data_IF_907672980643
#
_entry.id   IF_907672980643
#
_cell.length_a   1.000
_cell.length_b   1.000
_cell.length_c   1.000
_cell.angle_alpha   90.00
_cell.angle_beta   90.00
_cell.angle_gamma   90.00
#
_symmetry.space_group_name_H-M   'P 1'
#
loop_
_entity.id
_entity.type
_entity.pdbx_description
1 polymer ?
#
# COMPACT_ATOMS: atom_id res chain seq x y z
N UNK A 1 -36.68 29.15 -6.06
CA UNK A 1 -37.28 28.22 -6.00
C UNK A 1 -36.65 27.69 -4.61
N UNK A 2 -36.56 26.47 -3.47
CA UNK A 2 -35.42 26.24 -2.91
C UNK A 2 -35.32 24.95 -4.12
N UNK A 3 -33.95 25.28 -4.09
CA UNK A 3 -33.58 23.49 -4.52
C UNK A 3 -33.81 22.29 -4.26
N UNK A 4 -34.23 21.58 -5.08
CA UNK A 4 -34.83 20.23 -4.67
C UNK A 4 -33.34 19.18 -3.59
N UNK A 5 -33.65 19.16 -2.68
CA UNK A 5 -32.45 18.20 -2.11
C UNK A 5 -33.06 16.79 -1.82
N UNK A 6 -31.78 15.79 -2.16
CA UNK A 6 -31.63 14.59 -1.84
C UNK A 6 -30.52 13.84 -1.33
N UNK A 7 -30.81 12.55 -0.84
CA UNK A 7 -29.42 12.08 -0.75
C UNK A 7 -28.77 11.28 -1.68
N UNK A 8 -27.34 11.32 -2.15
CA UNK A 8 -26.85 11.05 -2.70
C UNK A 8 -25.10 10.51 -2.68
N UNK A 9 -25.04 9.06 -3.47
CA UNK A 9 -23.44 8.98 -3.32
C UNK A 9 -22.59 9.64 -3.80
N UNK A 10 -21.50 10.16 -2.67
CA UNK A 10 -20.46 11.59 -3.83
C UNK A 10 -19.68 10.82 -3.42
N UNK A 11 -18.92 11.28 -4.74
CA UNK A 11 -17.23 10.61 -5.49
C UNK A 11 -16.20 10.87 -4.41
N UNK A 12 -15.97 12.06 -4.03
CA UNK A 12 -15.24 12.96 -3.11
C UNK A 12 -15.32 12.61 -1.84
N UNK A 13 -16.60 12.38 -0.71
CA UNK A 13 -16.54 11.79 0.26
C UNK A 13 -16.75 10.28 0.38
N UNK A 14 -16.60 9.77 -0.52
CA UNK A 14 -17.24 8.28 -0.42
C UNK A 14 -18.10 7.88 0.30
N UNK A 15 -19.29 8.53 0.34
CA UNK A 15 -20.32 8.01 1.41
C UNK A 15 -21.46 8.82 1.28
N UNK A 16 -22.70 8.47 0.94
CA UNK A 16 -24.25 8.68 0.95
C UNK A 16 -24.38 10.90 1.78
N UNK A 17 -24.40 11.53 0.98
CA UNK A 17 -24.48 13.36 1.88
C UNK A 17 -25.79 13.44 1.04
N UNK A 18 -26.08 14.62 1.41
CA UNK A 18 -27.36 15.10 0.59
C UNK A 18 -26.41 15.93 0.03
N UNK A 19 -27.63 16.20 -1.59
CA UNK A 19 -26.79 16.70 -2.81
C UNK A 19 -28.23 17.82 -2.69
N UNK A 20 -27.71 18.78 -3.81
CA UNK A 20 -28.39 19.80 -4.38
C UNK A 20 -28.58 20.21 -5.85
N UNK A 21 -29.52 19.74 -5.99
CA UNK A 21 -30.16 20.10 -7.39
C UNK A 21 -29.55 21.31 -8.42
N UNK A 22 -28.80 21.42 -9.08
CA UNK A 22 -28.51 22.95 -9.58
C UNK A 22 -29.02 23.29 -11.09
N UNK A 23 -29.28 22.56 -12.04
CA UNK A 23 -29.95 22.28 -13.18
C UNK A 23 -30.62 21.00 -13.35
N UNK A 24 -31.86 20.89 -14.08
CA UNK A 24 -32.11 19.79 -14.51
C UNK A 24 -32.76 19.76 -15.94
N UNK A 25 -33.06 18.77 -16.45
CA UNK A 25 -33.55 18.51 -17.84
C UNK A 25 -34.33 17.65 -18.05
N UNK A 26 -35.69 17.30 -18.15
CA UNK A 26 -36.57 16.64 -18.09
C UNK A 26 -37.01 16.15 -19.44
N UNK A 27 -36.95 14.63 -19.62
CA UNK A 27 -37.19 14.10 -21.24
C UNK A 27 -38.44 13.21 -20.67
N UNK A 28 -39.84 13.41 -21.11
CA UNK A 28 -40.89 12.35 -21.24
C UNK A 28 -40.73 11.63 -22.41
N UNK A 29 -41.28 9.80 -22.60
CA UNK A 29 -41.74 9.36 -23.55
C UNK A 29 -43.40 9.74 -23.65
N UNK A 30 -43.98 9.91 -25.41
CA UNK A 30 -45.80 10.04 -25.24
C UNK A 30 -45.69 8.46 -25.08
N UNK A 31 -47.06 8.52 -24.25
CA UNK A 31 -47.74 7.64 -23.34
C UNK A 31 -48.26 6.38 -24.28
N UNK A 32 -48.58 7.08 -25.59
CA UNK A 32 -49.46 6.59 -26.80
C UNK A 32 -48.39 5.39 -27.76
N UNK A 33 -46.88 6.12 -27.45
CA UNK A 33 -45.97 5.11 -27.66
C UNK A 33 -44.73 4.36 -27.50
N UNK A 34 -44.28 4.64 -25.94
CA UNK A 34 -43.51 3.98 -24.70
C UNK A 34 -43.55 5.16 -23.70
N UNK A 35 -44.42 4.90 -22.86
CA UNK A 35 -44.69 5.96 -21.21
C UNK A 35 -43.08 5.65 -20.80
N UNK A 36 -42.05 6.79 -20.55
CA UNK A 36 -40.95 6.69 -19.73
C UNK A 36 -40.56 8.26 -19.31
N UNK A 37 -39.68 8.40 -18.43
CA UNK A 37 -39.36 9.84 -17.77
C UNK A 37 -38.00 9.63 -17.33
N UNK A 38 -37.22 10.77 -18.19
CA UNK A 38 -35.98 10.47 -17.94
C UNK A 38 -35.39 11.64 -17.17
N UNK A 39 -34.88 11.94 -16.07
CA UNK A 39 -34.64 13.11 -15.69
C UNK A 39 -32.89 13.43 -15.07
N UNK A 40 -32.10 14.20 -16.19
CA UNK A 40 -30.91 14.63 -16.16
C UNK A 40 -30.43 15.51 -15.43
N UNK A 41 -29.44 15.49 -14.05
CA UNK A 41 -29.51 16.50 -13.05
C UNK A 41 -27.82 16.82 -13.31
N UNK A 42 -27.54 18.31 -13.01
CA UNK A 42 -26.22 18.06 -12.44
C UNK A 42 -26.44 18.76 -11.06
N UNK A 43 -25.57 18.02 -9.77
CA UNK A 43 -25.79 18.14 -8.41
C UNK A 43 -25.04 18.24 -7.55
N UNK A 44 -24.79 18.81 -6.56
CA UNK A 44 -23.75 19.48 -5.75
C UNK A 44 -23.64 18.58 -4.40
N UNK A 45 -22.72 18.23 -3.92
CA UNK A 45 -22.58 17.78 -2.66
C UNK A 45 -22.47 19.01 -1.86
N UNK A 46 -23.20 18.77 -1.00
CA UNK A 46 -23.44 19.85 0.37
C UNK A 46 -22.44 20.00 1.58
N UNK A 47 -21.93 18.74 1.04
CA UNK A 47 -20.54 18.34 2.44
C UNK A 47 -19.16 18.86 1.93
N UNK A 48 -18.74 18.36 1.03
CA UNK A 48 -17.74 18.89 -0.02
C UNK A 48 -17.78 19.58 -1.47
N UNK A 49 -18.98 20.19 -1.61
CA UNK A 49 -19.16 20.95 -2.84
C UNK A 49 -18.92 20.35 -3.92
N UNK A 50 -18.41 19.05 -4.60
CA UNK A 50 -17.98 18.39 -5.50
C UNK A 50 -19.38 18.61 -6.36
N UNK A 51 -19.32 18.50 -7.49
CA UNK A 51 -20.13 18.36 -8.71
C UNK A 51 -20.44 16.68 -8.92
N UNK A 52 -21.41 16.24 -9.34
CA UNK A 52 -21.28 15.16 -9.98
C UNK A 52 -22.92 15.49 -11.09
N UNK A 53 -22.49 14.07 -12.24
CA UNK A 53 -23.99 14.58 -12.80
C UNK A 53 -24.75 12.95 -12.55
N UNK A 54 -26.52 13.32 -12.38
CA UNK A 54 -27.48 12.19 -12.11
C UNK A 54 -28.13 12.06 -13.23
N UNK A 55 -28.29 10.72 -13.18
CA UNK A 55 -29.64 10.61 -14.54
C UNK A 55 -30.55 9.48 -13.95
N UNK A 56 -31.75 9.85 -13.95
CA UNK A 56 -32.72 9.34 -13.17
C UNK A 56 -33.89 8.77 -14.47
N UNK A 57 -34.04 7.11 -14.77
CA UNK A 57 -35.17 7.04 -15.13
C UNK A 57 -35.78 6.02 -14.55
N UNK A 58 -37.13 6.35 -15.16
CA UNK A 58 -38.25 5.76 -14.72
C UNK A 58 -39.22 5.07 -15.98
N UNK A 59 -39.54 3.86 -15.85
CA UNK A 59 -40.43 3.24 -17.03
C UNK A 59 -41.47 2.89 -16.63
N UNK A 60 -42.65 3.53 -17.08
CA UNK A 60 -43.95 3.30 -16.53
C UNK A 60 -44.44 1.94 -17.34
N UNK A 61 -43.89 1.82 -18.52
CA UNK A 61 -44.48 0.69 -19.22
C UNK A 61 -44.34 -1.05 -18.82
N UNK A 62 -42.66 -0.31 -18.14
CA UNK A 62 -42.52 -2.01 -17.27
C UNK A 62 -43.00 -2.32 -15.48
N UNK A 63 -44.34 -1.45 -15.46
CA UNK A 63 -44.37 -1.12 -14.10
C UNK A 63 -45.61 -2.38 -13.59
N UNK A 64 -44.64 -2.90 -12.47
CA UNK A 64 -45.78 -4.13 -11.58
C UNK A 64 -46.23 -4.33 -10.55
N UNK A 65 -47.69 -5.41 -10.98
CA UNK A 65 -48.40 -4.96 -9.47
C UNK A 65 -47.70 -5.27 -7.94
N UNK A 66 -47.49 -4.66 -6.91
CA UNK A 66 -47.14 -5.48 -5.67
C UNK A 66 -48.44 -5.38 -5.14
N UNK A 67 -49.35 -4.94 -5.32
CA UNK A 67 -50.84 -5.49 -4.11
C UNK A 67 -52.22 -5.23 -4.85
N UNK A 68 -53.03 -5.47 -3.97
CA UNK A 68 -54.60 -5.26 -5.18
C UNK A 68 -54.51 -3.97 -6.03
N UNK A 69 -54.20 -2.95 -5.39
CA UNK A 69 -54.44 -1.94 -5.97
C UNK A 69 -52.68 -0.46 -6.16
N UNK A 70 -51.99 -2.04 -5.67
CA UNK A 70 -50.47 -1.04 -5.56
C UNK A 70 -49.33 -1.58 -6.77
N UNK A 71 -48.57 -0.29 -7.17
CA UNK A 71 -48.13 -0.75 -8.74
C UNK A 71 -46.49 -0.32 -7.90
N UNK A 72 -45.36 -0.91 -8.29
CA UNK A 72 -44.39 -0.46 -8.45
C UNK A 72 -43.76 -0.19 -10.46
N UNK A 73 -43.00 1.11 -10.18
CA UNK A 73 -42.42 1.19 -11.37
C UNK A 73 -40.76 1.54 -10.72
N UNK A 74 -40.31 0.66 -12.05
CA UNK A 74 -38.54 0.21 -12.19
C UNK A 74 -38.34 1.83 -12.11
N UNK A 75 -37.38 1.93 -11.65
CA UNK A 75 -36.35 3.46 -11.34
C UNK A 75 -35.13 3.05 -11.59
N UNK A 76 -34.35 3.50 -12.38
CA UNK A 76 -32.92 3.54 -12.56
C UNK A 76 -32.11 4.55 -11.96
N UNK A 77 -30.82 5.02 -11.61
CA UNK A 77 -30.35 6.02 -10.99
C UNK A 77 -28.88 5.65 -10.96
N UNK A 78 -28.71 6.48 -12.17
CA UNK A 78 -27.20 6.29 -12.45
C UNK A 78 -26.10 7.68 -12.38
N UNK A 79 -25.13 7.98 -11.87
CA UNK A 79 -24.34 8.35 -11.44
C UNK A 79 -22.84 8.37 -11.79
N UNK A 80 -22.49 9.71 -12.06
CA UNK A 80 -21.36 9.94 -12.78
C UNK A 80 -20.40 11.12 -12.31
N UNK A 81 -19.23 11.25 -11.83
CA UNK A 81 -18.44 10.05 -12.36
C UNK A 81 -18.48 8.87 -11.13
N UNK A 82 -18.30 7.51 -11.45
CA UNK A 82 -18.84 6.65 -10.69
C UNK A 82 -18.39 6.61 -9.48
N UNK A 83 -18.79 5.89 -7.96
CA UNK A 83 -17.43 6.23 -7.15
C UNK A 83 -16.52 5.28 -7.36
N UNK A 84 -15.11 5.59 -7.04
CA UNK A 84 -13.83 4.74 -7.30
C UNK A 84 -13.89 3.92 -5.67
N UNK A 85 -13.53 2.79 -5.91
CA UNK A 85 -13.34 1.94 -4.85
C UNK A 85 -12.00 1.34 -4.85
N UNK A 86 -10.72 2.29 -5.64
CA UNK A 86 -9.60 2.46 -5.29
C UNK A 86 -9.09 3.41 -3.54
N UNK A 87 -8.43 1.78 -3.02
CA UNK A 87 -8.02 2.97 -1.65
C UNK A 87 -6.55 3.58 -1.45
N UNK A 88 -6.01 3.09 -2.58
CA UNK A 88 -4.14 3.02 -2.91
C UNK A 88 -4.41 4.36 -3.96
N UNK A 89 -3.68 5.45 -3.60
CA UNK A 89 -3.65 6.74 -4.50
C UNK A 89 -2.43 5.61 -5.65
N UNK A 90 -2.77 6.11 -7.24
CA UNK A 90 -1.95 5.68 -8.13
C UNK A 90 -0.24 5.75 -7.44
N UNK A 91 0.01 7.38 -7.87
CA UNK A 91 1.21 8.00 -7.33
C UNK A 91 1.75 7.03 -5.91
N UNK A 92 1.46 6.76 -5.29
CA UNK A 92 2.51 5.42 -4.02
C UNK A 92 2.81 4.82 -4.88
N UNK A 93 2.27 4.35 -6.47
CA UNK A 93 2.48 2.81 -6.88
C UNK A 93 3.34 3.05 -8.09
N UNK A 94 4.47 2.05 -8.76
CA UNK A 94 5.04 2.04 -9.93
C UNK A 94 4.24 2.73 -10.75
N UNK A 95 4.49 3.40 -11.99
CA UNK A 95 3.63 3.38 -13.32
C UNK A 95 2.66 2.44 -13.39
N UNK A 96 3.38 1.47 -13.74
CA UNK A 96 2.46 0.47 -14.90
C UNK A 96 1.57 -0.10 -13.44
N UNK A 97 2.17 -0.37 -12.78
CA UNK A 97 1.16 -1.37 -11.55
C UNK A 97 -0.29 -0.23 -11.22
N UNK A 98 0.72 1.12 -10.71
CA UNK A 98 -0.87 1.93 -10.53
C UNK A 98 -1.81 2.40 -11.88
N UNK A 99 -1.44 2.14 -12.79
CA UNK A 99 -1.93 2.72 -14.40
C UNK A 99 -3.00 1.17 -13.97
N UNK A 100 -2.27 -0.21 -14.13
CA UNK A 100 -3.63 -1.64 -14.30
C UNK A 100 -4.43 -1.24 -12.95
N UNK A 101 -3.96 -1.45 -11.78
CA UNK A 101 -5.11 -1.31 -10.37
C UNK A 101 -5.96 0.23 -10.74
N UNK A 102 -5.52 1.02 -11.03
CA UNK A 102 -6.48 2.03 -11.27
C UNK A 102 -7.96 1.93 -12.44
N UNK A 103 -7.36 1.26 -13.62
CA UNK A 103 -8.36 0.83 -14.53
C UNK A 103 -9.00 -0.76 -13.90
N UNK A 104 -8.65 -1.58 -13.14
CA UNK A 104 -9.51 -2.36 -12.82
C UNK A 104 -10.33 -1.64 -11.43
N UNK A 105 -10.14 -0.90 -10.85
CA UNK A 105 -10.96 -0.17 -9.86
C UNK A 105 -12.00 0.50 -10.58
N UNK A 106 -11.43 1.03 -12.02
CA UNK A 106 -12.94 1.51 -12.52
C UNK A 106 -13.52 1.03 -13.09
N UNK A 107 -13.00 -0.32 -13.75
CA UNK A 107 -14.09 -1.01 -14.10
C UNK A 107 -14.56 -1.95 -13.52
N UNK A 108 -14.12 -2.27 -11.90
CA UNK A 108 -15.52 -2.66 -11.12
C UNK A 108 -16.17 -1.60 -10.64
N UNK A 109 -15.99 0.14 -10.41
CA UNK A 109 -16.63 1.23 -10.45
C UNK A 109 -18.01 1.14 -11.16
N UNK A 110 -17.79 0.78 -12.69
CA UNK A 110 -18.40 1.02 -13.61
C UNK A 110 -19.67 -0.30 -14.20
N UNK A 111 -19.65 -1.72 -12.82
CA UNK A 111 -20.09 -3.06 -12.81
C UNK A 111 -19.34 -3.48 -14.04
N UNK A 112 -18.48 -3.41 -14.78
CA UNK A 112 -17.41 -4.51 -15.64
C UNK A 112 -16.76 -5.51 -14.81
N UNK A 113 -17.66 -6.45 -14.27
CA UNK A 113 -17.14 -7.63 -13.59
C UNK A 113 -16.42 -8.41 -13.73
N UNK A 114 -16.44 -8.71 -15.32
CA UNK A 114 -15.50 -9.67 -15.86
C UNK A 114 -14.18 -8.95 -16.20
N UNK A 115 -13.87 -7.91 -16.81
CA UNK A 115 -12.81 -7.16 -16.97
C UNK A 115 -12.18 -6.31 -15.25
N UNK A 116 -12.86 -6.46 -14.46
CA UNK A 116 -12.20 -6.63 -12.86
C UNK A 116 -11.51 -7.61 -12.35
N UNK A 117 -12.68 -8.59 -13.03
CA UNK A 117 -11.78 -9.55 -12.71
C UNK A 117 -10.51 -10.25 -13.26
N UNK A 118 -10.45 -9.75 -14.94
CA UNK A 118 -9.06 -10.13 -15.27
C UNK A 118 -7.89 -9.12 -14.65
N UNK A 119 -8.58 -7.70 -14.58
CA UNK A 119 -7.90 -6.73 -14.44
C UNK A 119 -6.69 -6.84 -12.77
N UNK A 120 -7.56 -7.87 -11.73
CA UNK A 120 -7.21 -8.00 -10.51
C UNK A 120 -5.83 -9.00 -10.76
N UNK A 121 -5.92 -9.56 -11.50
CA UNK A 121 -4.92 -11.11 -11.68
C UNK A 121 -3.52 -10.39 -12.76
N UNK A 122 -4.45 -9.47 -13.87
CA UNK A 122 -3.03 -8.53 -14.61
C UNK A 122 -2.26 -7.51 -13.59
N UNK A 123 -3.17 -6.63 -12.70
CA UNK A 123 -2.24 -6.61 -11.17
C UNK A 123 -1.46 -7.23 -10.59
N UNK A 124 -1.84 -8.47 -10.50
CA UNK A 124 -0.77 -9.20 -9.64
C UNK A 124 0.85 -9.73 -10.50
N UNK A 125 -0.07 -9.74 -11.82
CA UNK A 125 1.23 -10.13 -13.05
C UNK A 125 2.09 -8.70 -12.71
N UNK A 126 1.65 -7.55 -13.06
CA UNK A 126 2.22 -6.00 -12.75
C UNK A 126 2.89 -6.33 -11.52
N UNK A 127 2.63 -6.31 -10.41
CA UNK A 127 3.81 -6.14 -9.44
C UNK A 127 4.81 -7.53 -9.53
N UNK A 128 4.03 -8.03 -10.09
CA UNK A 128 5.74 -9.97 -9.98
C UNK A 128 6.63 -8.87 -10.90
N UNK A 129 5.98 -8.30 -11.82
CA UNK A 129 7.08 -8.23 -12.80
C UNK A 129 8.05 -6.74 -12.51
N UNK A 130 7.32 -5.51 -11.77
CA UNK A 130 7.79 -4.86 -11.09
C UNK A 130 8.80 -5.25 -10.25
N UNK A 131 8.50 -6.16 -9.24
CA UNK A 131 9.35 -6.57 -7.97
C UNK A 131 10.36 -8.07 -8.70
N UNK A 132 10.16 -7.91 -10.39
CA UNK A 132 10.92 -8.86 -10.72
C UNK A 132 11.45 -10.35 -10.82
N UNK A 133 10.28 -10.96 -10.32
CA UNK A 133 9.63 -12.20 -9.72
C UNK A 133 10.14 -13.41 -10.63
N UNK A 134 11.19 -14.16 -10.58
CA UNK A 134 11.62 -14.78 -11.97
C UNK A 134 10.26 -15.94 -11.74
N UNK A 135 9.71 -16.40 -12.85
CA UNK A 135 8.83 -17.52 -12.61
C UNK A 135 7.90 -17.57 -14.44
N UNK A 136 7.58 -18.48 -15.15
CA UNK A 136 6.91 -18.71 -16.77
C UNK A 136 5.80 -18.16 -16.45
N UNK A 137 5.09 -18.72 -15.48
CA UNK A 137 3.85 -18.93 -14.91
C UNK A 137 3.45 -18.29 -13.50
N UNK A 138 2.44 -17.52 -13.89
CA UNK A 138 2.00 -16.51 -12.45
C UNK A 138 1.57 -17.60 -11.23
N UNK A 139 1.23 -18.67 -11.28
CA UNK A 139 1.53 -19.92 -9.81
C UNK A 139 3.01 -19.86 -9.06
N UNK A 140 4.05 -20.11 -9.93
CA UNK A 140 4.82 -19.72 -9.97
C UNK A 140 6.00 -18.81 -8.81
N UNK A 141 5.52 -17.80 -9.67
CA UNK A 141 5.36 -15.93 -9.00
C UNK A 141 5.03 -15.84 -7.90
N UNK A 142 4.10 -15.87 -7.48
CA UNK A 142 3.15 -16.12 -6.29
C UNK A 142 3.76 -16.50 -5.07
N UNK A 143 4.48 -18.23 -5.59
CA UNK A 143 5.00 -18.80 -4.63
C UNK A 143 6.42 -18.20 -4.40
N UNK A 144 7.25 -17.87 -5.32
CA UNK A 144 8.60 -16.90 -5.53
C UNK A 144 8.20 -15.31 -4.55
N UNK A 145 6.92 -14.69 -4.58
CA UNK A 145 6.97 -13.87 -3.79
C UNK A 145 6.96 -13.95 -2.20
N UNK A 146 6.25 -14.46 -2.02
CA UNK A 146 6.59 -15.35 -0.53
C UNK A 146 7.51 -16.22 -0.07
N UNK A 147 8.68 -16.55 -0.40
CA UNK A 147 10.11 -16.88 -0.68
C UNK A 147 10.69 -16.31 -0.71
N UNK A 148 10.61 -14.67 -1.21
CA UNK A 148 11.52 -13.82 -1.33
C UNK A 148 11.06 -13.12 0.11
N UNK A 149 10.10 -13.48 1.19
CA UNK A 149 10.05 -12.77 2.32
C UNK A 149 8.98 -11.63 2.27
N UNK A 150 8.52 -11.02 0.66
CA UNK A 150 7.56 -10.44 0.44
C UNK A 150 6.05 -10.03 0.93
N UNK A 151 5.89 -11.02 1.22
CA UNK A 151 4.32 -12.03 1.63
C UNK A 151 4.44 -12.90 2.51
N UNK A 152 3.58 -13.29 3.06
CA UNK A 152 3.12 -14.04 3.78
C UNK A 152 3.17 -15.53 3.09
N UNK A 153 3.40 -16.59 3.51
CA UNK A 153 2.64 -17.77 3.04
C UNK A 153 1.01 -17.90 3.14
N UNK A 154 0.54 -17.39 4.01
CA UNK A 154 -0.88 -17.14 3.76
C UNK A 154 -1.50 -16.64 2.73
N UNK A 155 -1.30 -15.40 2.56
CA UNK A 155 -1.54 -14.46 1.41
C UNK A 155 -1.23 -15.08 0.07
N UNK A 156 0.21 -15.73 -0.14
CA UNK A 156 0.42 -16.50 -1.33
C UNK A 156 -0.93 -17.34 -1.72
N UNK A 157 -1.44 -18.15 -0.36
CA UNK A 157 -2.80 -19.25 -0.66
C UNK A 157 -4.22 -18.34 -1.48
N UNK A 158 -4.05 -16.98 -0.72
CA UNK A 158 -5.02 -15.94 -1.28
C UNK A 158 -4.76 -15.14 -2.57
N UNK A 159 -3.71 -14.80 -2.78
CA UNK A 159 -3.22 -14.66 -4.50
C UNK A 159 -3.61 -15.76 -5.12
N UNK A 160 -3.74 -17.17 -5.14
CA UNK A 160 -3.87 -18.06 -5.95
C UNK A 160 -5.56 -18.11 -6.16
N UNK A 161 -6.51 -17.84 -5.29
CA UNK A 161 -7.65 -17.63 -5.42
C UNK A 161 -7.75 -16.38 -6.46
N UNK A 162 -7.36 -14.96 -6.42
CA UNK A 162 -7.71 -14.73 -6.87
C UNK A 162 -6.83 -14.53 -8.71
N UNK A 163 -5.56 -15.39 -8.81
CA UNK A 163 -5.18 -16.02 -10.00
C UNK A 163 -6.18 -17.17 -10.71
N UNK A 164 -7.03 -17.63 -9.81
CA UNK A 164 -8.15 -18.83 -10.79
C UNK A 164 -9.29 -18.10 -11.17
N UNK A 165 -9.86 -17.00 -10.40
CA UNK A 165 -10.93 -16.54 -10.24
C UNK A 165 -10.75 -15.74 -11.94
N UNK A 166 -9.95 -14.50 -12.09
CA UNK A 166 -9.23 -14.09 -13.46
C UNK A 166 -9.12 -14.70 -14.66
N UNK A 167 -8.32 -16.12 -13.87
CA UNK A 167 -8.06 -17.28 -15.66
C UNK A 167 -9.67 -17.47 -15.54
N UNK A 168 -10.49 -17.91 -14.64
CA UNK A 168 -12.09 -18.58 -14.98
C UNK A 168 -12.32 -16.72 -15.74
N UNK A 169 -12.35 -15.87 -15.38
CA UNK A 169 -12.69 -14.46 -16.23
C UNK A 169 -12.27 -14.01 -17.30
N UNK A 170 -11.30 -14.64 -17.76
CA UNK A 170 -10.41 -14.11 -19.29
C UNK A 170 -10.97 -15.53 -19.83
N UNK A 171 -10.80 -17.06 -19.75
CA UNK A 171 -10.90 -17.96 -20.66
C UNK A 171 -12.45 -18.58 -20.45
N UNK A 172 -12.96 -19.10 -19.14
CA UNK A 172 -14.05 -19.53 -19.20
C UNK A 172 -15.11 -18.40 -19.12
N UNK A 173 -15.11 -17.09 -19.76
CA UNK A 173 -15.90 -16.01 -19.90
C UNK A 173 -16.96 -16.09 -18.83
N UNK A 174 -16.59 -16.27 -17.21
CA UNK A 174 -17.24 -16.78 -16.17
C UNK A 174 -17.28 -15.15 -15.44
N UNK A 175 -18.23 -15.02 -15.59
CA UNK A 175 -18.74 -13.53 -14.89
C UNK A 175 -18.49 -13.16 -13.16
N UNK A 176 -17.50 -12.87 -12.43
CA UNK A 176 -17.52 -12.92 -11.18
C UNK A 176 -18.16 -12.44 -10.39
N UNK A 177 -19.11 -12.96 -9.26
CA UNK A 177 -20.10 -12.09 -8.70
C UNK A 177 -19.39 -10.68 -7.72
N UNK A 178 -20.43 -10.12 -7.23
CA UNK A 178 -19.59 -8.54 -6.58
C UNK A 178 -18.57 -8.90 -5.23
N UNK A 179 -19.22 -9.88 -4.32
CA UNK A 179 -18.81 -10.47 -3.26
C UNK A 179 -17.31 -11.02 -3.00
N UNK A 180 -17.45 -11.78 -4.52
CA UNK A 180 -15.81 -12.47 -4.75
C UNK A 180 -14.80 -11.07 -5.42
N UNK A 181 -15.01 -10.15 -5.37
CA UNK A 181 -14.84 -8.87 -6.59
C UNK A 181 -14.04 -8.00 -5.35
N UNK A 182 -14.82 -8.06 -4.20
CA UNK A 182 -14.74 -7.68 -2.86
C UNK A 182 -13.50 -7.85 -1.97
N UNK A 183 -13.71 -9.33 -2.11
CA UNK A 183 -12.78 -10.13 -1.21
C UNK A 183 -11.10 -10.23 -2.13
N UNK A 184 -11.24 -9.83 -3.19
CA UNK A 184 -10.40 -10.32 -4.35
C UNK A 184 -9.63 -8.83 -4.61
N UNK A 185 -9.87 -7.31 -4.22
CA UNK A 185 -9.40 -6.46 -4.10
C UNK A 185 -8.92 -6.02 -2.89
N UNK A 186 -9.70 -6.33 -1.83
CA UNK A 186 -9.12 -6.11 -0.48
C UNK A 186 -7.85 -6.99 -0.37
N UNK A 187 -7.33 -8.21 -0.78
CA UNK A 187 -6.12 -9.11 -0.90
C UNK A 187 -4.70 -8.06 -1.85
N UNK A 188 -6.01 -7.69 -2.82
CA UNK A 188 -4.72 -6.59 -3.58
C UNK A 188 -4.74 -5.65 -3.38
N UNK A 189 -5.05 -4.82 -2.77
CA UNK A 189 -5.02 -3.91 -1.65
C UNK A 189 -3.87 -3.90 -0.97
N UNK A 190 -4.33 -5.58 0.16
CA UNK A 190 -3.22 -5.57 0.81
C UNK A 190 -1.91 -5.89 0.50
N UNK A 191 -1.98 -6.44 -0.80
CA UNK A 191 -0.42 -6.43 -1.61
C UNK A 191 0.06 -5.40 -1.77
N UNK A 192 -0.46 -4.45 -2.44
CA UNK A 192 0.30 -3.10 -2.83
C UNK A 192 0.67 -2.52 -2.05
N UNK A 193 -0.14 -2.68 -0.99
CA UNK A 193 -0.19 -1.62 0.81
C UNK A 193 1.61 -2.38 1.23
N UNK A 194 1.57 -3.80 1.20
CA UNK A 194 2.55 -4.86 1.69
C UNK A 194 4.21 -4.27 1.22
N UNK A 195 3.79 -4.45 -0.54
CA UNK A 195 5.64 -4.25 -1.15
C UNK A 195 5.54 -2.98 -1.70
N UNK A 196 4.92 -2.09 -1.40
CA UNK A 196 5.32 -0.50 -1.91
C UNK A 196 4.98 0.32 -0.72
N UNK A 197 3.92 0.45 -0.08
CA UNK A 197 3.41 1.59 1.19
C UNK A 197 4.24 1.22 2.38
N UNK A 198 4.25 0.49 3.05
CA UNK A 198 4.65 -0.02 4.40
C UNK A 198 5.96 0.68 4.40
N UNK A 199 7.23 0.38 3.28
CA UNK A 199 7.93 0.57 4.11
C UNK A 199 8.64 2.18 3.76
N UNK A 200 7.18 3.03 3.28
CA UNK A 200 7.36 4.67 3.00
C UNK A 200 6.96 5.14 4.11
N UNK A 201 5.84 4.53 4.74
CA UNK A 201 5.43 4.66 6.10
C UNK A 201 6.18 4.22 7.21
N UNK A 202 6.88 3.51 7.08
CA UNK A 202 7.57 3.18 8.27
C UNK A 202 9.36 3.44 8.55
N UNK A 203 9.21 4.74 7.09
CA UNK A 203 10.73 5.27 7.44
C UNK A 203 10.38 6.27 8.51
N UNK A 204 9.88 6.60 9.22
CA UNK A 204 10.07 7.47 10.14
C UNK A 204 10.27 6.42 11.51
N UNK A 205 10.08 5.49 11.77
CA UNK A 205 9.60 4.45 12.85
C UNK A 205 11.44 3.82 13.82
N UNK A 206 11.51 3.93 14.98
CA UNK A 206 12.73 3.39 15.18
C UNK A 206 13.09 1.91 14.87
N UNK A 207 12.99 1.02 13.82
CA UNK A 207 13.44 0.34 13.49
C UNK A 207 14.78 -0.76 13.90
N UNK A 208 14.51 -2.39 13.79
CA UNK A 208 15.53 -2.74 13.71
C UNK A 208 16.73 -2.98 12.50
N UNK A 209 17.98 -2.76 13.07
CA UNK A 209 19.22 -2.59 12.11
C UNK A 209 19.78 -3.54 12.12
N UNK A 210 19.42 -4.19 10.48
CA UNK A 210 19.62 -5.74 9.39
C UNK A 210 21.21 -5.80 9.22
N UNK A 211 21.23 -4.31 8.59
CA UNK A 211 22.42 -4.30 7.69
C UNK A 211 23.45 -3.59 8.39
N UNK A 212 24.94 -3.96 8.06
CA UNK A 212 25.99 -3.94 8.87
C UNK A 212 26.37 -2.72 8.41
N UNK A 213 26.24 -1.94 7.53
CA UNK A 213 26.51 -0.20 6.94
C UNK A 213 25.62 0.79 7.63
N UNK A 214 24.13 0.08 8.05
CA UNK A 214 23.61 1.37 9.04
C UNK A 214 23.88 1.39 10.11
N UNK A 215 24.50 0.29 10.54
CA UNK A 215 24.95 -0.22 12.15
C UNK A 215 26.26 0.86 12.42
N UNK A 216 27.26 0.81 11.50
CA UNK A 216 28.29 1.53 10.94
C UNK A 216 27.75 3.25 11.23
N UNK A 217 27.41 3.69 10.54
CA UNK A 217 26.91 4.93 10.12
C UNK A 217 26.33 5.40 11.72
N UNK A 218 24.95 5.12 12.29
CA UNK A 218 24.93 5.45 13.45
C UNK A 218 25.74 4.92 14.61
N UNK A 219 26.92 4.08 14.68
CA UNK A 219 28.41 4.08 15.83
C UNK A 219 28.81 5.23 15.42
N UNK A 220 29.22 5.57 14.48
CA UNK A 220 30.19 6.63 13.85
C UNK A 220 29.56 8.02 14.62
N UNK A 221 27.91 8.23 14.16
CA UNK A 221 27.36 9.12 14.93
C UNK A 221 27.53 9.51 16.14
N UNK A 222 27.52 7.89 17.05
CA UNK A 222 27.54 8.10 18.46
C UNK A 222 29.24 7.89 18.86
N UNK A 223 29.70 7.96 18.62
CA UNK A 223 31.67 7.89 19.02
C UNK A 223 32.00 9.32 18.86
N UNK A 224 31.05 10.36 18.28
CA UNK A 224 31.65 11.44 18.39
C UNK A 224 30.93 12.62 19.92
N UNK A 225 30.27 11.71 20.23
CA UNK A 225 29.52 12.21 21.39
C UNK A 225 30.78 11.63 22.79
N UNK A 226 31.91 10.70 22.86
CA UNK A 226 32.68 10.12 23.56
C UNK A 226 33.96 10.47 23.49
N UNK A 227 34.73 11.18 24.58
CA UNK A 227 36.19 11.51 24.52
C UNK A 227 37.46 10.03 24.11
N UNK A 228 38.71 10.67 23.68
CA UNK A 228 39.21 10.16 23.39
C UNK A 228 40.43 9.51 24.57
N UNK A 229 40.42 7.67 24.50
CA UNK A 229 40.70 7.49 25.72
C UNK A 229 39.57 6.69 26.24
N UNK A 230 37.78 6.27 26.18
CA UNK A 230 37.12 6.28 26.22
C UNK A 230 37.50 4.55 25.85
N UNK A 231 36.94 3.50 26.92
CA UNK A 231 36.95 1.82 26.51
C UNK A 231 35.91 1.61 27.09
N UNK A 232 34.55 1.64 26.36
CA UNK A 232 33.80 1.01 26.54
C UNK A 232 32.96 0.00 25.89
N UNK A 233 32.10 -1.25 26.43
CA UNK A 233 31.47 -1.99 25.14
C UNK A 233 30.44 -1.49 24.17
N UNK A 234 30.24 -1.90 23.38
CA UNK A 234 29.28 -1.68 22.36
C UNK A 234 27.74 -1.29 22.86
N UNK A 235 27.15 -1.80 23.65
CA UNK A 235 26.35 -1.40 24.57
C UNK A 235 26.36 -0.04 25.61
N UNK A 236 27.77 0.66 25.65
CA UNK A 236 27.63 1.50 26.24
C UNK A 236 27.83 2.62 25.14
N UNK A 237 28.52 2.36 24.28
CA UNK A 237 28.46 3.46 22.99
C UNK A 237 26.83 3.32 22.16
N UNK A 238 25.89 2.57 21.93
CA UNK A 238 24.81 3.00 21.24
C UNK A 238 23.54 3.20 22.47
N UNK A 239 24.17 3.21 23.79
CA UNK A 239 23.38 3.53 24.95
C UNK A 239 22.08 2.96 24.73
N UNK A 240 20.82 4.12 24.77
CA UNK A 240 19.46 3.25 24.87
C UNK A 240 19.05 2.69 23.04
N UNK A 241 19.95 2.67 22.20
CA UNK A 241 19.59 2.76 20.93
C UNK A 241 20.58 1.11 20.81
N UNK A 242 20.86 0.33 21.88
CA UNK A 242 21.02 -0.81 21.16
C UNK A 242 20.04 -1.44 21.35
N UNK A 243 18.59 -1.70 21.44
CA UNK A 243 17.72 -2.19 21.11
C UNK A 243 17.26 -2.51 19.77
N UNK A 244 17.97 -1.60 18.95
CA UNK A 244 18.26 -1.49 17.78
C UNK A 244 18.77 -2.65 17.34
N UNK A 245 20.00 -3.19 17.91
CA UNK A 245 20.58 -4.14 17.46
C UNK A 245 20.54 -5.32 18.46
N UNK A 246 19.45 -5.65 19.51
CA UNK A 246 19.59 -6.47 20.54
C UNK A 246 19.42 -7.96 19.99
N UNK A 247 19.07 -8.42 18.54
CA UNK A 247 18.72 -9.54 17.60
C UNK A 247 20.61 -10.12 17.14
N UNK A 248 20.37 -8.47 16.84
CA UNK A 248 22.20 -8.92 15.33
C UNK A 248 23.53 -8.47 16.34
N UNK A 249 23.07 -8.21 17.90
CA UNK A 249 24.81 -7.56 18.43
C UNK A 249 25.86 -8.43 18.11
N UNK A 250 25.78 -9.14 18.19
CA UNK A 250 27.34 -10.24 18.12
C UNK A 250 28.02 -10.68 17.00
N UNK A 251 26.58 -10.42 15.65
CA UNK A 251 26.79 -10.54 14.51
C UNK A 251 27.60 -9.37 13.71
N UNK A 252 26.98 -8.34 14.36
CA UNK A 252 27.87 -6.38 13.77
C UNK A 252 29.10 -6.71 15.00
N UNK A 253 29.74 -7.07 16.17
CA UNK A 253 30.54 -7.03 16.78
C UNK A 253 31.65 -8.10 16.04
N UNK A 254 31.04 -9.10 15.85
CA UNK A 254 32.28 -9.92 15.24
C UNK A 254 32.73 -9.38 13.31
N UNK A 255 31.39 -8.62 12.74
CA UNK A 255 31.97 -8.01 11.75
C UNK A 255 32.93 -6.54 11.61
N UNK A 256 32.09 -5.85 12.86
CA UNK A 256 33.41 -5.07 13.50
C UNK A 256 34.25 -5.23 13.63
N UNK A 257 35.13 -6.11 14.68
CA UNK A 257 36.00 -6.82 14.96
C UNK A 257 37.05 -7.29 13.66
N UNK A 258 36.26 -7.91 12.40
CA UNK A 258 37.22 -8.10 11.54
C UNK A 258 37.17 -7.21 11.00
N UNK A 259 36.85 -5.84 10.51
CA UNK A 259 36.91 -4.76 9.83
C UNK A 259 38.13 -3.74 10.64
N UNK A 260 38.01 -3.77 12.11
CA UNK A 260 39.42 -3.37 12.99
C UNK A 260 40.27 -4.27 12.58
N UNK A 261 40.35 -5.18 12.50
CA UNK A 261 41.54 -6.36 12.07
C UNK A 261 42.45 -5.63 10.71
N UNK A 262 41.17 -5.43 9.79
CA UNK A 262 41.72 -5.56 8.43
C UNK A 262 42.52 -3.80 8.67
N UNK A 263 42.04 -3.21 9.49
CA UNK A 263 41.85 -1.77 9.47
C UNK A 263 41.32 -0.33 8.34
N UNK A 264 40.11 -1.55 8.22
CA UNK A 264 38.73 -1.15 7.45
C UNK A 264 38.16 -0.12 8.39
N UNK A 265 38.09 0.20 9.52
CA UNK A 265 37.06 1.09 10.17
C UNK A 265 38.53 0.93 11.39
N UNK A 266 38.52 2.56 11.15
CA UNK A 266 39.86 3.40 12.33
C UNK A 266 39.39 4.05 13.13
N UNK A 267 38.11 4.34 13.70
CA UNK A 267 37.46 5.20 14.84
C UNK A 267 37.82 4.19 16.07
N UNK A 268 37.84 2.78 16.39
CA UNK A 268 37.67 1.89 17.06
C UNK A 268 39.42 0.88 17.54
N UNK A 269 39.90 0.93 18.51
CA UNK A 269 40.86 -0.05 18.52
C UNK A 269 40.46 -1.15 19.51
N UNK A 270 40.66 -2.73 19.32
CA UNK A 270 40.27 -3.68 20.17
C UNK A 270 41.18 -3.31 21.60
N UNK A 271 39.75 -3.37 22.49
CA UNK A 271 39.93 -3.15 24.21
C UNK A 271 40.06 -4.70 24.86
N UNK A 272 40.18 -4.75 25.64
CA UNK A 272 39.96 -5.88 26.58
C UNK A 272 38.89 -6.44 26.74
N UNK A 273 38.97 -8.24 26.88
CA UNK A 273 37.34 -8.77 27.71
C UNK A 273 37.08 -8.47 28.79
N UNK A 274 36.04 -7.55 29.25
CA UNK A 274 35.80 -7.32 30.50
C UNK A 274 34.76 -7.25 31.17
N UNK A 275 33.95 -7.29 32.50
CA UNK A 275 32.55 -7.39 32.50
C UNK A 275 32.35 -5.52 32.75
N UNK A 276 31.34 -5.44 32.83
CA UNK A 276 30.93 -4.32 32.70
C UNK A 276 29.50 -3.87 33.14
N UNK A 277 29.52 -2.98 34.53
CA UNK A 277 27.68 -2.98 35.13
C UNK A 277 27.59 -3.74 35.46
N UNK A 278 28.03 -5.21 36.25
CA UNK A 278 27.17 -6.38 36.27
C UNK A 278 27.17 -7.48 35.52
N UNK A 279 27.35 -7.42 34.02
CA UNK A 279 27.52 -8.44 33.31
C UNK A 279 28.04 -9.50 33.58
N UNK A 280 27.20 -10.55 33.33
CA UNK A 280 27.32 -12.40 33.69
C UNK A 280 28.19 -12.95 33.07
N UNK A 281 28.53 -12.14 31.05
CA UNK A 281 29.83 -12.50 30.75
C UNK A 281 30.60 -11.28 30.19
N UNK A 282 31.87 -11.73 30.24
CA UNK A 282 32.96 -10.42 29.72
C UNK A 282 32.10 -10.05 28.59
N UNK A 283 32.42 -8.50 28.43
CA UNK A 283 32.01 -8.15 26.77
C UNK A 283 32.91 -7.47 26.22
N UNK A 284 33.72 -7.29 24.96
CA UNK A 284 34.35 -6.93 24.12
C UNK A 284 34.46 -5.47 24.71
N UNK A 285 35.30 -4.60 24.99
CA UNK A 285 35.76 -3.72 24.69
C UNK A 285 36.44 -2.72 23.64
N UNK A 286 35.81 -1.79 23.24
CA UNK A 286 36.68 -0.96 22.20
C UNK A 286 37.27 0.33 22.77
N UNK A 287 37.95 1.13 22.00
CA UNK A 287 38.85 1.88 22.52
C UNK A 287 38.53 3.07 21.73
N UNK A 288 38.77 4.48 21.87
CA UNK A 288 38.56 5.26 20.92
C UNK A 288 40.31 5.73 21.17
N UNK A 289 40.78 5.75 19.57
CA UNK A 289 42.39 5.94 19.74
C UNK A 289 42.33 7.34 19.66
N UNK A 290 43.76 7.81 20.08
CA UNK A 290 44.43 9.21 19.92
C UNK A 290 44.13 9.02 18.52
N UNK A 291 43.70 10.25 17.96
CA UNK A 291 43.97 10.73 16.46
C UNK A 291 45.83 10.68 16.17
N UNK A 292 46.01 10.46 15.05
CA UNK A 292 47.26 9.78 14.91
C UNK A 292 48.23 12.05 14.78
N UNK A 293 48.52 12.05 15.00
CA UNK A 293 49.44 13.16 14.84
C UNK A 293 49.51 13.19 13.66
N UNK A 294 49.25 14.54 12.53
CA UNK A 294 49.47 14.92 11.38
C UNK A 294 50.42 15.06 11.31
N UNK A 295 50.96 14.21 10.17
CA UNK A 295 52.73 14.85 9.81
C UNK A 295 52.88 16.25 9.48
N UNK A 296 53.06 17.17 10.23
CA UNK A 296 53.06 18.32 9.61
C UNK A 296 54.17 18.21 8.57
N UNK A 297 53.81 19.15 7.29
CA UNK A 297 54.04 19.11 6.04
C UNK A 297 56.20 19.30 6.39
N UNK A 298 56.83 18.81 6.03
CA UNK A 298 58.50 19.36 5.96
C UNK A 298 58.51 20.19 5.31
N UNK A 299 59.14 21.56 5.55
CA UNK A 299 58.99 22.37 4.84
C UNK A 299 60.89 22.58 4.45
N UNK A 300 60.81 22.13 3.17
CA UNK A 300 61.99 22.19 2.41
C UNK A 300 61.79 22.81 1.02
#
# INVERSE_FOLDING_TARGET
>A
MPNKTFKNPCSNCKTKTNHTVYCEHVEEGDPSEYHYISRHQIVKCSGCDKLSFRKIYIDYENAWPTGDDDWETPTDIDIYPPISVAKIEHIFLPTIVGSIYSETCNAYSQDSLTLAGIGLRTTLEAICNDQNIPGKELSTRITNLATKGLISKKDSTRLHAIRFMGNDAAHDIKKPNKKNLDAALIIVEHLLTTVYILDLETSGLDGVIEEYDAFEKILTKKLSSFEVGDTFPISKFFGKDIRKINGSTKKFETELNKKIAKKEFNLLVMGPKAKFQGSKDELQHYTLPTPAPIAKPTTK
#
